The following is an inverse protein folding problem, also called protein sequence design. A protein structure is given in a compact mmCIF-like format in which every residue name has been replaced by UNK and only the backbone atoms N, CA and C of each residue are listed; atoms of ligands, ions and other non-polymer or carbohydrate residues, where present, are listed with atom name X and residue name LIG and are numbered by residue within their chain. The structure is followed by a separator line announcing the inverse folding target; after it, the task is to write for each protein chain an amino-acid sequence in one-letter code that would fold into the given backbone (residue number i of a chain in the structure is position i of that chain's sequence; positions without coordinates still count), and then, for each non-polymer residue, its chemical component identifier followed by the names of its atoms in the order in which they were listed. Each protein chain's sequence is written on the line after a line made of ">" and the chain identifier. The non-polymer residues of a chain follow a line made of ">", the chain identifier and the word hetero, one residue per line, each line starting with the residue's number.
data_IF_135858313870
#
_entry.id   IF_135858313870
#
_cell.length_a   1.000
_cell.length_b   1.000
_cell.length_c   1.000
_cell.angle_alpha   90.00
_cell.angle_beta   90.00
_cell.angle_gamma   90.00
#
_symmetry.space_group_name_H-M   'P 1'
#
loop_
_entity.id
_entity.type
_entity.pdbx_description
1 polymer ?
#
# COMPACT_ATOMS: atom_id res chain seq x y z
N UNK A 1 4.30 17.76 -20.18
CA UNK A 1 3.21 16.77 -19.88
C UNK A 1 3.28 16.21 -18.75
N UNK A 2 2.64 16.07 -17.18
CA UNK A 2 3.25 15.96 -16.33
C UNK A 2 2.87 14.26 -16.25
N UNK A 3 4.13 13.13 -15.43
CA UNK A 3 3.95 11.80 -15.94
C UNK A 3 4.10 11.31 -14.12
N UNK A 4 4.07 10.44 -13.92
CA UNK A 4 4.39 9.78 -12.53
C UNK A 4 5.33 9.76 -12.63
N UNK A 5 5.95 10.46 -11.38
CA UNK A 5 7.59 10.12 -10.70
C UNK A 5 8.14 8.78 -10.45
N UNK A 6 7.13 7.74 -10.55
CA UNK A 6 7.91 6.51 -10.19
C UNK A 6 8.35 5.92 -11.11
N UNK A 7 7.12 5.68 -12.50
CA UNK A 7 7.14 4.94 -13.43
C UNK A 7 6.90 5.68 -15.24
N UNK A 8 7.07 7.18 -15.40
CA UNK A 8 6.95 7.91 -16.37
C UNK A 8 5.57 7.93 -17.09
N UNK A 9 4.76 6.89 -16.25
CA UNK A 9 3.34 6.79 -17.01
C UNK A 9 2.72 8.18 -17.01
N UNK A 10 1.99 8.52 -18.40
CA UNK A 10 1.18 9.83 -18.52
C UNK A 10 -0.02 10.03 -17.67
N UNK A 11 -0.70 8.50 -17.28
CA UNK A 11 -1.75 8.86 -16.77
C UNK A 11 -1.98 9.13 -15.24
N UNK A 12 -1.74 10.59 -14.66
CA UNK A 12 -2.03 10.87 -12.95
C UNK A 12 -3.22 10.75 -12.62
N UNK A 13 -3.02 9.81 -11.48
CA UNK A 13 -4.30 9.81 -10.58
C UNK A 13 -4.52 10.65 -9.10
N UNK A 14 -3.32 11.34 -9.03
CA UNK A 14 -3.34 11.54 -7.36
C UNK A 14 -2.05 12.71 -7.59
N UNK A 15 -2.32 13.66 -6.96
CA UNK A 15 -0.90 14.53 -6.50
C UNK A 15 -1.01 14.32 -4.92
N UNK A 16 0.10 14.29 -4.69
CA UNK A 16 0.10 14.01 -2.95
C UNK A 16 0.57 15.48 -2.73
N UNK A 17 -0.37 16.15 -1.47
CA UNK A 17 0.24 17.25 -1.16
C UNK A 17 1.40 17.27 -0.05
N UNK A 18 1.77 16.05 0.87
CA UNK A 18 2.53 16.16 1.71
C UNK A 18 3.86 15.97 0.85
N UNK A 19 4.47 15.47 -0.55
CA UNK A 19 5.87 15.07 -0.97
C UNK A 19 5.52 16.06 -2.58
N UNK A 20 4.51 16.33 -2.83
CA UNK A 20 4.25 16.94 -4.17
C UNK A 20 4.41 15.88 -5.43
N UNK A 21 4.25 14.55 -5.17
CA UNK A 21 4.17 13.27 -6.01
C UNK A 21 3.46 13.59 -6.69
N UNK A 22 3.91 13.45 -8.21
CA UNK A 22 2.39 12.69 -9.00
C UNK A 22 2.63 11.26 -9.43
N UNK A 23 1.33 10.29 -9.59
CA UNK A 23 1.23 9.13 -9.19
C UNK A 23 0.49 8.71 -10.07
N UNK A 24 0.56 7.80 -11.16
CA UNK A 24 -0.65 7.00 -11.46
C UNK A 24 -0.80 5.76 -10.92
N UNK A 25 -2.26 5.31 -11.06
CA UNK A 25 -3.02 3.80 -10.12
C UNK A 25 -1.66 3.19 -9.56
N UNK A 26 -1.18 2.14 -10.17
CA UNK A 26 -0.42 1.31 -9.98
C UNK A 26 0.61 1.75 -8.76
N UNK A 27 1.46 2.85 -9.12
CA UNK A 27 2.71 3.44 -8.59
C UNK A 27 1.71 4.00 -7.14
N UNK A 28 0.89 4.34 -7.18
CA UNK A 28 0.22 4.87 -5.66
C UNK A 28 -0.14 3.74 -4.95
N UNK A 29 -0.58 2.31 -5.66
CA UNK A 29 -1.73 2.02 -4.76
C UNK A 29 -0.15 0.87 -4.22
N UNK A 30 1.34 0.60 -4.77
CA UNK A 30 2.58 -0.25 -4.52
C UNK A 30 3.30 1.20 -3.16
N UNK A 31 2.85 2.42 -3.67
CA UNK A 31 3.42 2.90 -2.51
C UNK A 31 2.95 3.09 -1.44
N UNK A 32 1.20 2.28 -1.10
CA UNK A 32 0.47 2.43 -0.23
C UNK A 32 1.22 1.24 0.73
N UNK A 33 1.05 -0.05 -0.31
CA UNK A 33 1.31 -1.27 0.11
C UNK A 33 3.06 -1.33 0.61
N UNK A 34 4.02 -0.85 -0.12
CA UNK A 34 5.15 -0.29 0.60
C UNK A 34 4.92 0.13 2.36
N UNK A 35 4.72 1.01 1.98
CA UNK A 35 4.51 1.81 3.63
C UNK A 35 3.96 0.79 4.61
N UNK A 36 2.53 0.33 4.42
CA UNK A 36 2.39 -0.75 5.66
C UNK A 36 3.24 -1.75 5.83
N UNK A 37 4.17 -2.13 4.72
CA UNK A 37 4.64 -3.39 4.87
C UNK A 37 6.39 -2.98 5.84
N UNK A 38 7.20 -1.49 5.62
CA UNK A 38 7.56 -0.88 6.36
C UNK A 38 7.16 -0.39 7.65
N UNK A 39 5.95 -0.09 8.12
CA UNK A 39 5.50 0.13 8.88
C UNK A 39 5.20 -1.40 9.64
N UNK A 40 5.05 -2.02 9.15
CA UNK A 40 4.82 -3.76 10.11
C UNK A 40 5.89 -3.91 10.68
N UNK A 41 7.12 -3.50 9.77
CA UNK A 41 8.39 -4.15 10.26
C UNK A 41 9.17 -3.20 10.93
N UNK A 42 8.74 -1.74 10.88
CA UNK A 42 9.52 -1.09 11.49
C UNK A 42 8.66 -1.10 13.48
N UNK A 43 7.84 -1.47 13.29
CA UNK A 43 7.12 -2.08 14.41
C UNK A 43 7.14 -3.68 15.21
N UNK A 44 7.56 -4.26 14.33
CA UNK A 44 7.89 -6.09 14.24
C UNK A 44 6.19 -6.44 15.03
N UNK A 45 4.97 -5.55 14.04
CA UNK A 45 3.85 -6.04 14.45
C UNK A 45 3.73 -7.47 14.46
N UNK A 46 4.37 -8.30 12.94
CA UNK A 46 4.31 -9.34 12.66
C UNK A 46 5.19 -10.21 12.03
N UNK A 47 5.82 -11.54 12.53
CA UNK A 47 6.77 -12.18 12.27
C UNK A 47 6.59 -13.85 11.45
N UNK A 48 7.15 -14.32 11.01
CA UNK A 48 7.21 -15.58 9.91
C UNK A 48 6.78 -16.63 10.69
N UNK A 49 5.64 -17.45 10.59
CA UNK A 49 5.46 -18.03 11.23
C UNK A 49 3.57 -17.83 12.01
N UNK A 50 3.05 -16.68 12.35
CA UNK A 50 2.35 -15.76 12.88
C UNK A 50 0.58 -16.30 11.89
N UNK A 51 0.00 -16.52 12.30
CA UNK A 51 -1.77 -16.48 11.93
C UNK A 51 -1.95 -14.93 12.73
N UNK A 52 -2.36 -13.91 11.64
CA UNK A 52 -3.03 -12.94 11.80
C UNK A 52 -3.82 -12.69 11.33
N UNK A 53 -5.17 -12.89 12.69
CA UNK A 53 -6.73 -12.49 13.05
C UNK A 53 -7.00 -11.04 12.23
N UNK A 54 -7.86 -10.23 11.29
CA UNK A 54 -8.14 -9.02 11.06
C UNK A 54 -9.58 -8.87 10.77
N UNK A 55 -9.99 -8.33 11.90
CA UNK A 55 -11.28 -7.73 12.06
C UNK A 55 -12.22 -6.73 10.86
N UNK A 56 -12.94 -7.66 10.49
CA UNK A 56 -13.78 -6.89 8.91
C UNK A 56 -14.75 -5.96 9.63
N UNK A 57 -15.04 -4.71 9.64
CA UNK A 57 -16.25 -3.97 9.71
C UNK A 57 -17.04 -4.21 8.31
N UNK A 58 -16.42 -4.23 7.57
CA UNK A 58 -16.80 -3.95 5.58
C UNK A 58 -16.43 -2.42 5.21
N UNK A 59 -16.22 -1.88 6.25
CA UNK A 59 -15.25 -0.31 5.91
C UNK A 59 -14.34 -0.48 4.94
N UNK A 60 -14.01 0.41 4.18
CA UNK A 60 -12.94 1.02 3.05
C UNK A 60 -11.21 0.30 4.26
N UNK A 61 -11.53 1.06 5.28
CA UNK A 61 -9.98 0.81 6.02
C UNK A 61 -9.66 -0.75 6.05
N UNK A 62 -10.62 -1.52 6.79
CA UNK A 62 -10.99 -2.99 7.50
C UNK A 62 -10.73 -3.98 6.17
N UNK A 63 -11.13 -3.35 4.78
CA UNK A 63 -11.29 -4.33 3.72
C UNK A 63 -9.75 -3.83 3.29
N UNK A 64 -9.46 -2.60 3.09
CA UNK A 64 -8.05 -2.35 2.33
C UNK A 64 -7.06 -3.39 3.16
N UNK A 65 -6.67 -2.87 4.36
CA UNK A 65 -5.72 -3.67 5.44
C UNK A 65 -6.20 -5.34 5.23
N UNK A 66 -6.90 -6.19 4.80
CA UNK A 66 -7.05 -7.57 4.65
C UNK A 66 -6.58 -7.71 3.25
N UNK A 67 -6.99 -6.35 1.80
CA UNK A 67 -6.33 -6.74 0.97
C UNK A 67 -4.66 -7.06 1.20
N UNK A 68 -4.28 -5.93 1.60
CA UNK A 68 -2.90 -5.95 1.88
C UNK A 68 -2.19 -6.89 2.35
N UNK A 69 -2.60 -7.32 3.63
CA UNK A 69 -2.31 -8.46 4.14
C UNK A 69 -2.33 -9.83 3.19
N UNK A 70 -3.26 -10.28 2.45
CA UNK A 70 -3.26 -11.24 1.93
C UNK A 70 -2.14 -10.74 0.76
N UNK A 71 -1.97 -9.59 -0.27
CA UNK A 71 -1.25 -9.12 -1.06
C UNK A 71 0.24 -9.89 -0.53
N UNK A 72 0.88 -9.45 0.48
CA UNK A 72 1.95 -9.66 0.98
C UNK A 72 2.37 -11.49 1.78
N UNK A 73 1.31 -11.88 2.07
CA UNK A 73 1.09 -13.01 2.31
C UNK A 73 1.18 -14.10 1.36
N UNK A 74 0.71 -13.42 0.00
CA UNK A 74 1.16 -14.69 -1.84
C UNK A 74 2.53 -13.80 -1.97
N UNK A 75 3.41 -13.27 -1.75
CA UNK A 75 4.61 -12.59 -2.33
C UNK A 75 5.62 -13.58 -1.26
N UNK A 76 5.28 -14.73 -0.87
CA UNK A 76 6.20 -15.91 -0.43
C UNK A 76 7.33 -16.36 -1.53
#
# INVERSE_FOLDING_TARGET
>A
MDACHKCGNPQIIIKRKQSGQMLCQECFIKSIQEKVLKDIRKQKLVEKGDKVLVALSGGKDSVMLLDILNNLRKRR
#
